data_IF_223194095664
#
_entry.id   IF_223194095664
#
_cell.length_a   1.000
_cell.length_b   1.000
_cell.length_c   1.000
_cell.angle_alpha   90.00
_cell.angle_beta   90.00
_cell.angle_gamma   90.00
#
_symmetry.space_group_name_H-M   'P 1'
#
loop_
_entity.id
_entity.type
_entity.pdbx_description
1 polymer ?
#
# COMPACT_ATOMS: atom_id res chain seq x y z
N UNK A 1 -22.97 -0.23 -12.19
CA UNK A 1 -22.65 -0.92 -10.80
C UNK A 1 -20.63 -1.16 -11.09
N UNK A 2 -20.02 0.18 -10.09
CA UNK A 2 -18.64 0.55 -10.43
C UNK A 2 -17.99 -0.98 -9.65
N UNK A 3 -16.71 -1.64 -10.57
CA UNK A 3 -16.00 -2.12 -10.20
C UNK A 3 -14.96 -1.57 -8.85
N UNK A 4 -15.14 -2.20 -7.50
CA UNK A 4 -14.60 -1.80 -6.26
C UNK A 4 -13.49 -2.05 -6.44
N UNK A 5 -12.77 -0.93 -5.78
CA UNK A 5 -11.26 -0.40 -5.71
C UNK A 5 -10.82 -1.72 -5.11
N UNK A 6 -9.34 -2.23 -5.83
CA UNK A 6 -8.62 -3.00 -5.05
C UNK A 6 -7.09 -2.27 -4.52
N UNK A 7 -7.02 -2.32 -3.15
CA UNK A 7 -5.74 -1.65 -2.37
C UNK A 7 -4.62 -2.41 -2.11
N UNK A 8 -3.30 -2.67 -2.39
CA UNK A 8 -2.55 -3.33 -1.41
C UNK A 8 -1.97 -2.53 -0.61
N UNK A 9 -1.90 -2.74 0.86
CA UNK A 9 -0.98 -2.41 1.83
C UNK A 9 0.20 -2.91 2.21
N UNK A 10 1.50 -2.44 1.76
CA UNK A 10 2.62 -3.16 1.69
C UNK A 10 3.20 -2.23 2.40
N UNK A 11 4.74 -2.77 2.56
CA UNK A 11 5.63 -2.26 3.86
C UNK A 11 6.58 -3.20 4.80
N UNK A 12 7.79 -2.89 5.19
CA UNK A 12 8.67 -3.70 6.19
C UNK A 12 7.44 -4.36 7.20
N UNK A 13 8.32 -5.24 8.16
CA UNK A 13 7.77 -5.95 8.98
C UNK A 13 7.13 -4.58 10.53
N UNK A 14 6.51 -4.67 11.47
CA UNK A 14 6.58 -3.36 12.40
C UNK A 14 6.42 -2.15 11.76
N UNK A 15 6.07 -1.63 11.05
CA UNK A 15 5.55 -0.20 10.34
C UNK A 15 4.20 0.18 10.82
N UNK A 16 3.60 -0.67 11.37
CA UNK A 16 2.13 -0.51 11.17
C UNK A 16 1.15 -0.11 10.48
N UNK A 17 1.32 -1.46 9.13
CA UNK A 17 0.47 -1.61 8.23
C UNK A 17 -1.06 -1.58 8.89
N UNK A 18 -1.58 -2.53 9.92
CA UNK A 18 -2.53 -3.08 10.27
C UNK A 18 -3.28 -1.96 11.38
N UNK A 19 -2.57 -1.34 12.34
CA UNK A 19 -2.70 -0.31 12.51
C UNK A 19 -3.53 0.94 11.74
N UNK A 20 -2.72 1.07 10.26
CA UNK A 20 -3.48 2.45 9.35
C UNK A 20 -4.95 1.63 9.25
N UNK A 21 -4.88 0.22 8.63
CA UNK A 21 -6.01 -0.05 8.35
C UNK A 21 -7.64 -0.34 9.52
N UNK A 22 -6.84 -0.72 10.16
CA UNK A 22 -8.00 -0.45 11.29
C UNK A 22 -8.82 0.63 12.04
N UNK A 23 -7.97 1.73 11.49
CA UNK A 23 -8.17 3.40 11.92
C UNK A 23 -9.18 3.54 10.17
N UNK A 24 -8.52 3.06 9.39
CA UNK A 24 -9.50 3.52 7.94
C UNK A 24 -11.06 2.53 8.18
N UNK A 25 -11.07 1.70 8.94
CA UNK A 25 -12.06 0.41 8.61
C UNK A 25 -13.45 0.79 9.99
N UNK A 26 -12.46 1.30 11.12
CA UNK A 26 -13.46 1.78 12.15
C UNK A 26 -13.41 3.16 12.67
N UNK A 27 -12.68 4.45 11.97
CA UNK A 27 -12.22 5.66 12.47
C UNK A 27 -13.72 6.17 11.64
N UNK A 28 -13.74 7.14 12.09
CA UNK A 28 -15.16 8.12 11.35
C UNK A 28 -14.85 9.41 10.62
N UNK A 29 -14.51 8.52 9.55
CA UNK A 29 -14.10 9.29 7.88
C UNK A 29 -15.33 9.22 6.81
N UNK A 30 -15.92 10.46 7.06
CA UNK A 30 -16.58 10.97 6.01
C UNK A 30 -15.67 10.75 4.65
N UNK A 31 -16.08 9.87 3.33
CA UNK A 31 -15.41 9.72 1.93
C UNK A 31 -16.31 10.03 1.13
N UNK A 32 -16.05 11.10 0.04
CA UNK A 32 -17.50 11.84 -0.43
C UNK A 32 -18.27 11.43 -1.80
N UNK A 33 -17.77 9.46 -2.00
CA UNK A 33 -18.35 9.19 -2.80
C UNK A 33 -18.39 7.63 -2.13
N UNK A 34 -19.62 7.07 -2.13
CA UNK A 34 -20.24 5.38 -1.47
C UNK A 34 -19.53 4.34 -2.28
N UNK A 35 -17.98 3.96 -2.26
CA UNK A 35 -17.97 2.80 -3.63
C UNK A 35 -17.04 2.17 -2.97
N UNK A 36 -17.37 1.00 -3.08
CA UNK A 36 -16.73 -0.22 -2.03
C UNK A 36 -15.02 -0.73 -2.81
N UNK A 37 -13.97 -0.06 -1.47
CA UNK A 37 -12.66 -0.44 -1.21
C UNK A 37 -12.44 -1.79 -0.56
N UNK A 38 -11.92 -2.23 -1.33
CA UNK A 38 -11.14 -3.81 -1.05
C UNK A 38 -9.67 -3.67 -0.37
N UNK A 39 -9.68 -3.86 0.69
CA UNK A 39 -8.17 -3.40 0.79
C UNK A 39 -7.39 -4.78 1.14
N UNK A 40 -6.22 -4.92 0.86
CA UNK A 40 -5.39 -6.26 1.10
C UNK A 40 -4.21 -5.85 1.88
N UNK A 41 -4.57 -6.03 3.09
CA UNK A 41 -3.05 -6.07 4.45
C UNK A 41 -2.24 -7.19 3.74
N UNK A 42 -1.22 -6.98 3.30
CA UNK A 42 0.25 -7.87 3.24
C UNK A 42 0.75 -8.22 4.99
N UNK A 43 1.67 -8.92 4.70
CA UNK A 43 2.67 -9.28 5.50
C UNK A 43 3.80 -8.80 5.60
N UNK A 44 4.02 -8.36 6.68
CA UNK A 44 5.39 -7.19 6.99
C UNK A 44 6.15 -8.13 5.96
N UNK A 45 7.22 -7.22 4.78
CA UNK A 45 8.51 -7.47 4.65
C UNK A 45 9.35 -7.78 4.91
N UNK A 46 10.76 -8.39 4.90
CA UNK A 46 11.72 -8.94 5.17
C UNK A 46 13.14 -8.69 4.36
N UNK A 47 13.92 -8.41 4.92
CA UNK A 47 15.10 -8.50 3.80
C UNK A 47 15.52 -9.60 2.45
N UNK A 48 15.12 -9.18 1.68
CA UNK A 48 15.10 -10.49 0.37
C UNK A 48 13.74 -10.89 -0.13
N UNK A 49 12.98 -10.89 1.06
CA UNK A 49 11.48 -11.12 0.99
C UNK A 49 10.77 -9.81 -0.05
N UNK A 50 10.61 -10.67 -1.88
CA UNK A 50 8.97 -9.66 -2.55
C UNK A 50 7.82 -9.31 -2.13
N UNK A 51 7.25 -8.80 -2.66
CA UNK A 51 5.72 -8.88 -2.72
C UNK A 51 5.36 -9.67 -4.01
N UNK A 52 4.61 -10.91 -3.62
CA UNK A 52 4.11 -11.67 -4.63
C UNK A 52 3.18 -11.35 -5.94
N UNK A 53 3.72 -11.52 -6.51
CA UNK A 53 3.99 -10.62 -8.24
C UNK A 53 2.37 -10.64 -8.72
N UNK A 54 1.31 -11.68 -7.78
CA UNK A 54 -0.07 -11.11 -8.05
C UNK A 54 -0.78 -9.98 -7.81
N UNK A 55 -0.09 -9.62 -6.38
CA UNK A 55 -0.41 -8.10 -6.03
C UNK A 55 -0.43 -7.10 -6.80
N UNK A 56 1.33 -7.24 -7.96
CA UNK A 56 1.31 -6.40 -8.75
C UNK A 56 -0.33 -6.32 -10.24
N UNK A 57 -0.56 -7.16 -10.43
CA UNK A 57 -1.49 -7.32 -11.00
C UNK A 57 -3.26 -6.66 -11.38
N UNK A 58 -3.19 -7.09 -10.28
CA UNK A 58 -5.03 -7.00 -9.97
C UNK A 58 -4.92 -5.89 -8.90
N UNK A 59 -4.09 -5.47 -8.19
CA UNK A 59 -4.45 -3.91 -7.63
C UNK A 59 -4.77 -2.69 -8.46
N UNK A 60 -5.75 -1.82 -8.15
CA UNK A 60 -5.78 -0.60 -8.61
C UNK A 60 -4.87 0.15 -7.75
N UNK A 61 -4.30 -0.15 -6.67
CA UNK A 61 -3.11 0.87 -6.29
C UNK A 61 -2.50 0.38 -4.98
N UNK A 62 -1.60 1.09 -4.65
CA UNK A 62 -0.52 0.74 -3.43
C UNK A 62 -0.61 1.59 -2.58
N UNK A 63 -0.38 1.07 -1.21
CA UNK A 63 -0.32 2.14 -0.02
C UNK A 63 1.04 1.81 0.60
N UNK A 64 2.07 2.35 0.38
CA UNK A 64 3.33 2.04 0.77
C UNK A 64 3.89 2.50 2.58
N UNK A 65 3.95 1.60 3.66
CA UNK A 65 4.00 1.70 4.68
C UNK A 65 5.22 1.95 5.32
N UNK A 66 5.98 2.67 5.98
CA UNK A 66 6.76 3.04 6.18
C UNK A 66 7.28 3.75 8.02
N UNK A 67 8.05 3.66 8.79
CA UNK A 67 8.21 4.43 10.05
C UNK A 67 9.37 5.21 9.82
N UNK A 68 9.00 7.14 10.43
CA UNK A 68 10.18 7.79 10.21
C UNK A 68 10.99 7.20 11.00
N UNK A 69 11.11 6.78 12.27
CA UNK A 69 12.01 5.79 13.17
C UNK A 69 13.27 5.01 12.43
N UNK A 70 12.84 4.34 11.31
CA UNK A 70 13.40 3.17 10.84
C UNK A 70 13.81 3.53 9.15
N UNK A 71 15.29 3.80 8.56
CA UNK A 71 15.54 3.97 7.52
C UNK A 71 15.29 2.70 6.81
N UNK A 72 15.56 1.65 7.02
CA UNK A 72 15.33 0.26 6.20
C UNK A 72 14.13 0.27 5.62
N UNK A 73 13.03 0.43 6.61
CA UNK A 73 11.67 0.38 6.44
C UNK A 73 11.80 1.75 5.06
N UNK A 74 12.25 2.70 4.96
CA UNK A 74 12.38 3.67 3.70
C UNK A 74 12.59 3.30 2.96
N UNK A 75 13.86 2.31 2.75
CA UNK A 75 15.06 2.15 1.76
C UNK A 75 13.72 0.70 1.44
N UNK A 76 13.48 -0.20 2.17
CA UNK A 76 12.38 -0.90 1.13
C UNK A 76 11.30 -0.44 0.60
N UNK A 77 10.60 0.94 0.78
CA UNK A 77 9.34 1.17 0.25
C UNK A 77 9.67 1.34 -1.30
N UNK A 78 11.08 2.28 -1.27
CA UNK A 78 12.02 3.02 -1.95
C UNK A 78 11.60 1.63 -3.11
N UNK A 79 12.38 0.63 -2.60
CA UNK A 79 12.59 -0.43 -3.59
C UNK A 79 11.20 -1.06 -4.24
N UNK A 80 10.44 -1.22 -3.28
CA UNK A 80 9.10 -1.77 -4.10
C UNK A 80 8.55 -1.08 -4.67
N UNK A 81 8.34 0.45 -4.56
CA UNK A 81 8.18 1.75 -5.82
C UNK A 81 8.53 1.40 -6.97
N UNK A 82 10.28 0.79 -7.12
CA UNK A 82 10.48 0.68 -7.83
C UNK A 82 9.73 -0.61 -8.80
N UNK A 83 9.98 -1.49 -8.40
CA UNK A 83 9.31 -2.86 -8.32
C UNK A 83 7.88 -2.54 -8.85
N UNK A 84 6.93 -2.02 -8.00
CA UNK A 84 5.68 -1.22 -8.75
C UNK A 84 5.76 -0.52 -9.62
N UNK A 85 6.52 0.34 -10.48
CA UNK A 85 6.28 0.95 -11.50
C UNK A 85 7.17 0.17 -12.49
N UNK A 86 8.17 -0.42 -12.65
CA UNK A 86 8.85 -1.76 -13.68
C UNK A 86 7.16 -2.88 -13.97
N UNK A 87 6.03 -2.50 -13.29
CA UNK A 87 5.14 -3.11 -13.37
C UNK A 87 4.49 -2.77 -13.85
N UNK A 88 3.88 -1.42 -13.54
CA UNK A 88 2.94 -0.63 -14.21
C UNK A 88 3.10 0.26 -15.97
N UNK A 89 4.31 0.05 -15.82
CA UNK A 89 5.30 0.71 -17.16
C UNK A 89 4.95 -0.70 -18.61
N UNK A 90 4.55 -1.52 -18.10
CA UNK A 90 4.27 -2.92 -19.12
C UNK A 90 2.24 -2.63 -19.23
N UNK A 91 1.79 -2.12 -18.36
CA UNK A 91 0.18 -1.77 -18.46
C UNK A 91 -0.08 -0.10 -17.95
N UNK A 92 -0.20 0.49 -19.38
CA UNK A 92 -0.41 1.76 -19.14
C UNK A 92 -2.01 1.77 -17.98
N UNK A 93 -1.80 2.98 -16.72
CA UNK A 93 -3.05 3.23 -16.88
C UNK A 93 -2.60 3.27 -14.80
N UNK A 94 -2.30 4.98 -14.66
CA UNK A 94 -3.06 5.32 -13.68
C UNK A 94 -2.32 5.38 -12.10
N UNK A 95 -1.50 6.22 -11.34
CA UNK A 95 -1.91 6.63 -10.03
C UNK A 95 -1.55 6.10 -8.67
N UNK A 96 -0.47 6.74 -8.81
CA UNK A 96 0.36 6.18 -7.52
C UNK A 96 -0.10 7.08 -6.38
N UNK A 97 -0.68 7.22 -5.34
CA UNK A 97 -0.61 8.00 -3.97
C UNK A 97 0.08 7.80 -3.03
N UNK A 98 1.21 8.84 -2.78
CA UNK A 98 2.15 8.20 -1.77
C UNK A 98 1.33 9.22 -0.64
N UNK A 99 0.79 8.35 0.39
CA UNK A 99 0.47 9.02 1.70
C UNK A 99 1.63 8.34 2.91
N UNK A 100 2.04 9.91 3.29
CA UNK A 100 3.38 10.54 4.49
C UNK A 100 2.49 10.45 5.76
N UNK A 101 2.45 9.34 6.62
CA UNK A 101 1.64 9.41 8.19
C UNK A 101 3.26 9.14 8.80
N UNK A 102 3.50 10.38 9.44
CA UNK A 102 4.20 10.33 10.45
C UNK A 102 3.76 10.30 12.37
N UNK A 103 3.36 9.57 12.80
CA UNK A 103 2.49 9.33 14.14
C UNK A 103 3.87 9.60 14.97
N UNK A 104 3.92 10.50 16.08
CA UNK A 104 4.69 11.17 17.26
C UNK A 104 4.48 9.76 17.78
#
# INVERSE_FOLDING_TARGET
MGKGCKVVVCGLLSVGKTAILEQLLYGNHTIGVKEQLHLYDTRGLQEGVELPKHYFSFADGFVLVYSVNNLESFQRVELLKKEIDKFKDKKEVSGAVKKKKSQL
#
